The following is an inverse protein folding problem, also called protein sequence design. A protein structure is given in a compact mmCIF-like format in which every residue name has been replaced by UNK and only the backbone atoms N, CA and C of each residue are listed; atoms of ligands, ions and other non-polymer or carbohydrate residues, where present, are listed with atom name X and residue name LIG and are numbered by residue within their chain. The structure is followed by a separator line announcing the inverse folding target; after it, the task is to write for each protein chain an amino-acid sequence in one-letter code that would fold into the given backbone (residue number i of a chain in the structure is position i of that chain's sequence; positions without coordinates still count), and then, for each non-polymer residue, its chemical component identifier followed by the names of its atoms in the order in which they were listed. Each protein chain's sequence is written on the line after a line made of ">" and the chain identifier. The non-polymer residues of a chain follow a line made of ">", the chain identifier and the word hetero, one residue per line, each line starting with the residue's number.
data_IF_633142741822
#
_entry.id   IF_633142741822
#
_cell.length_a   1.000
_cell.length_b   1.000
_cell.length_c   1.000
_cell.angle_alpha   90.00
_cell.angle_beta   90.00
_cell.angle_gamma   90.00
#
_symmetry.space_group_name_H-M   'P 1'
#
loop_
_entity.id
_entity.type
_entity.pdbx_description
1 polymer ?
#
# COMPACT_ATOMS: atom_id res chain seq x y z
N UNK A 1 21.19 8.95 -2.07
CA UNK A 1 20.44 10.08 -1.64
C UNK A 1 18.81 8.46 -1.41
N UNK A 2 18.47 9.00 -0.60
CA UNK A 2 16.60 7.74 -0.04
C UNK A 2 15.91 8.18 -1.06
N UNK A 3 15.24 7.34 -1.91
CA UNK A 3 14.19 7.27 -2.37
C UNK A 3 12.87 7.32 -2.39
N UNK A 4 11.51 8.24 -3.16
CA UNK A 4 10.21 7.44 -2.59
C UNK A 4 10.01 5.45 -2.53
N UNK A 5 8.87 5.17 -1.84
CA UNK A 5 8.42 3.68 -2.00
C UNK A 5 8.47 3.39 -3.50
N UNK A 6 8.31 2.14 -3.97
CA UNK A 6 8.32 1.80 -5.44
C UNK A 6 6.90 1.37 -5.31
N UNK A 7 5.99 0.84 -4.49
CA UNK A 7 4.79 0.34 -4.18
C UNK A 7 3.84 1.09 -3.36
N UNK A 8 2.37 1.22 -3.69
CA UNK A 8 1.43 1.55 -2.17
C UNK A 8 1.90 0.85 -1.02
N UNK A 9 1.79 -0.44 -1.22
CA UNK A 9 2.31 -1.57 -0.43
C UNK A 9 3.24 -1.26 0.63
N UNK A 10 4.41 -0.62 -0.13
CA UNK A 10 5.44 -0.15 0.91
C UNK A 10 5.22 0.95 1.62
N UNK A 11 4.30 1.63 0.73
CA UNK A 11 4.08 2.70 2.01
C UNK A 11 3.37 3.02 3.06
N UNK A 12 2.17 1.96 2.53
CA UNK A 12 1.58 0.92 3.76
C UNK A 12 2.18 0.87 4.57
N UNK A 13 3.45 -0.33 4.34
CA UNK A 13 4.13 -0.81 5.84
C UNK A 13 4.92 -0.20 6.45
N UNK A 14 5.52 1.32 5.63
CA UNK A 14 5.82 2.18 6.31
C UNK A 14 5.22 2.91 7.15
N UNK A 15 3.77 3.33 6.71
CA UNK A 15 2.98 4.00 8.17
C UNK A 15 2.44 3.18 8.97
N UNK A 16 2.25 1.87 8.42
CA UNK A 16 2.16 1.07 9.88
C UNK A 16 3.14 1.02 10.86
N UNK A 17 4.71 1.31 10.44
CA UNK A 17 5.85 0.88 11.30
C UNK A 17 6.08 2.12 12.29
N UNK A 18 5.67 3.74 11.58
CA UNK A 18 6.18 4.47 11.96
C UNK A 18 4.79 5.47 11.88
N UNK A 19 3.43 5.54 12.38
CA UNK A 19 2.57 6.63 12.45
C UNK A 19 2.41 7.76 13.70
N UNK A 20 3.14 7.21 14.75
CA UNK A 20 3.65 8.00 16.22
C UNK A 20 3.10 9.18 15.90
N UNK A 21 3.79 9.98 14.94
CA UNK A 21 3.76 11.78 14.83
C UNK A 21 2.26 11.87 14.45
N UNK A 22 1.27 10.66 13.58
CA UNK A 22 -0.17 10.97 13.35
C UNK A 22 -0.78 11.08 14.76
N UNK A 23 -0.70 10.52 15.40
CA UNK A 23 -1.75 9.90 16.69
C UNK A 23 -1.50 11.01 17.83
N UNK A 24 -0.03 12.22 17.93
CA UNK A 24 -0.20 13.55 18.28
C UNK A 24 -1.32 14.03 18.48
N UNK A 25 -1.82 14.93 19.42
CA UNK A 25 -2.83 15.67 19.60
C UNK A 25 -4.17 15.04 18.96
N UNK A 26 -4.63 14.46 19.11
CA UNK A 26 -5.59 13.30 18.33
C UNK A 26 -6.14 13.86 17.48
N UNK A 27 -5.21 14.65 16.44
CA UNK A 27 -5.36 14.36 14.84
C UNK A 27 -5.60 13.32 14.40
N UNK A 28 -4.94 12.18 14.26
CA UNK A 28 -5.80 10.86 13.79
C UNK A 28 -5.52 10.19 15.22
N UNK A 29 -6.81 9.19 15.16
CA UNK A 29 -6.81 8.37 16.15
C UNK A 29 -6.24 6.67 15.42
N UNK A 30 -5.98 5.95 16.55
CA UNK A 30 -5.50 4.60 16.00
C UNK A 30 -6.02 3.38 15.33
N UNK A 31 -7.19 3.70 15.56
CA UNK A 31 -8.53 3.17 14.57
C UNK A 31 -8.32 3.44 13.32
N UNK A 32 -8.59 4.77 12.78
CA UNK A 32 -8.78 5.61 11.73
C UNK A 32 -7.38 4.91 10.41
N UNK A 33 -6.18 4.86 11.69
CA UNK A 33 -4.95 4.71 10.88
C UNK A 33 -4.56 3.04 10.44
N UNK A 34 -4.94 2.11 11.27
CA UNK A 34 -5.37 0.41 10.78
C UNK A 34 -6.67 0.26 10.16
N UNK A 35 -7.52 1.30 10.19
CA UNK A 35 -8.35 0.67 9.06
C UNK A 35 -8.48 1.39 7.73
N UNK A 36 -7.99 2.23 7.88
CA UNK A 36 -7.31 3.04 6.34
C UNK A 36 -6.46 2.04 5.30
N UNK A 37 -5.02 1.87 6.46
CA UNK A 37 -3.76 0.55 5.90
C UNK A 37 -4.96 -0.81 5.24
N UNK A 38 -6.04 -1.24 6.40
CA UNK A 38 -6.09 -2.76 6.05
C UNK A 38 -7.48 -2.31 4.60
N UNK A 39 -8.08 -1.00 4.56
CA UNK A 39 -8.75 -0.47 3.12
C UNK A 39 -8.25 -0.30 2.27
N UNK A 40 -6.94 -0.17 2.49
CA UNK A 40 -6.01 0.37 1.29
C UNK A 40 -5.81 -0.91 0.48
N UNK A 41 -5.11 -1.87 1.64
CA UNK A 41 -4.57 -3.17 1.12
C UNK A 41 -5.76 -3.96 0.31
N UNK A 42 -6.71 -4.32 1.06
CA UNK A 42 -7.49 -4.80 0.44
C UNK A 42 -8.18 -4.83 -1.12
N UNK A 43 -8.79 -3.20 -1.07
CA UNK A 43 -9.65 -2.88 -2.40
C UNK A 43 -8.56 -2.31 -3.29
N UNK A 44 -7.48 -2.09 -3.40
CA UNK A 44 -6.11 -1.31 -4.17
C UNK A 44 -5.18 -2.53 -4.57
N UNK A 45 -4.54 -2.97 -3.40
CA UNK A 45 -3.35 -3.47 -3.63
C UNK A 45 -3.51 -4.94 -4.07
N UNK A 46 -4.44 -5.47 -3.12
CA UNK A 46 -4.90 -6.92 -3.40
C UNK A 46 -5.78 -6.64 -4.82
N UNK A 47 -6.95 -6.12 -4.51
CA UNK A 47 -7.28 -5.90 -6.14
C UNK A 47 -6.38 -5.82 -7.45
N UNK A 48 -5.50 -4.77 -7.40
CA UNK A 48 -4.58 -4.50 -8.73
C UNK A 48 -3.53 -5.83 -9.03
N UNK A 49 -3.12 -6.65 -7.33
CA UNK A 49 -2.60 -7.54 -7.52
C UNK A 49 -2.22 -9.21 -8.17
N UNK A 50 -3.59 -9.46 -7.90
CA UNK A 50 -4.61 -11.11 -8.22
C UNK A 50 -5.36 -10.61 -9.59
N UNK A 51 -4.36 -9.41 -10.27
CA UNK A 51 -5.59 -9.08 -12.16
C UNK A 51 -3.95 -9.18 -13.03
N UNK A 52 -4.08 -10.20 -13.63
CA UNK A 52 -2.91 -10.13 -14.66
C UNK A 52 -2.89 -8.60 -15.58
N UNK A 53 -1.69 -8.16 -15.60
CA UNK A 53 -1.45 -7.01 -16.13
C UNK A 53 -1.54 -7.60 -17.29
N UNK A 54 -1.87 -6.43 -18.71
CA UNK A 54 -1.77 -6.88 -20.02
C UNK A 54 -0.67 -6.74 -20.34
N UNK A 55 0.37 -6.41 -20.17
CA UNK A 55 1.76 -6.09 -20.49
C UNK A 55 2.50 -7.72 -20.03
N UNK A 56 1.92 -8.48 -19.43
CA UNK A 56 2.81 -9.23 -18.85
C UNK A 56 2.43 -10.94 -19.70
N UNK A 57 1.12 -10.29 -20.84
CA UNK A 57 0.86 -11.06 -22.08
C UNK A 57 1.74 -10.75 -23.11
N UNK A 58 2.44 -9.68 -23.31
CA UNK A 58 3.58 -9.85 -23.87
C UNK A 58 4.92 -9.93 -23.79
N UNK A 59 4.76 -10.44 -22.62
CA UNK A 59 6.00 -10.55 -21.68
C UNK A 59 5.92 -12.07 -21.86
N UNK A 60 5.12 -12.92 -21.45
CA UNK A 60 5.28 -14.15 -21.19
C UNK A 60 4.29 -15.44 -22.12
N UNK A 61 3.46 -14.67 -23.21
CA UNK A 61 3.00 -15.90 -23.63
C UNK A 61 3.33 -16.49 -24.65
N UNK A 62 4.35 -15.90 -25.41
CA UNK A 62 5.28 -17.18 -26.43
C UNK A 62 6.49 -17.80 -25.84
N UNK A 63 5.98 -17.64 -24.50
CA UNK A 63 7.80 -18.66 -23.99
C UNK A 63 7.28 -20.14 -23.42
#
# INVERSE_FOLDING_TARGET
>A
VPKTPGSLDQALDALERDHDFLLRGDVFTEDVVTTWIAYKRENEVDALRLRPHPFEFCMYYDI
#
